data_IF_169207864595
#
_entry.id   IF_169207864595
#
_cell.length_a   1.000
_cell.length_b   1.000
_cell.length_c   1.000
_cell.angle_alpha   90.00
_cell.angle_beta   90.00
_cell.angle_gamma   90.00
#
_symmetry.space_group_name_H-M   'P 1'
#
loop_
_entity.id
_entity.type
_entity.pdbx_description
1 polymer ?
#
# COMPACT_ATOMS: atom_id res chain seq x y z
N UNK A 1 25.64 -5.78 -29.00
CA UNK A 1 24.55 -5.27 -28.27
C UNK A 1 24.19 -6.77 -27.29
N UNK A 2 24.35 -6.75 -26.10
CA UNK A 2 23.64 -7.77 -25.38
C UNK A 2 22.16 -7.22 -24.93
N UNK A 3 21.80 -8.12 -25.43
CA UNK A 3 19.85 -7.69 -24.86
C UNK A 3 20.01 -7.95 -23.24
N UNK A 4 19.37 -6.38 -22.64
CA UNK A 4 19.10 -6.42 -21.30
C UNK A 4 17.79 -5.99 -21.30
N UNK A 5 16.85 -6.68 -21.78
CA UNK A 5 15.95 -6.87 -21.33
C UNK A 5 16.00 -7.47 -20.34
N UNK A 6 15.14 -6.85 -18.73
CA UNK A 6 14.97 -7.21 -17.76
C UNK A 6 13.99 -8.42 -17.89
N UNK A 7 14.86 -9.86 -17.43
CA UNK A 7 14.06 -11.23 -16.93
C UNK A 7 13.36 -11.02 -16.34
N UNK A 8 11.91 -11.42 -16.86
CA UNK A 8 10.59 -11.56 -16.10
C UNK A 8 10.97 -12.55 -15.18
N UNK A 9 11.06 -11.83 -13.44
CA UNK A 9 10.90 -13.05 -12.53
C UNK A 9 9.57 -14.10 -12.55
N UNK A 10 10.22 -15.57 -12.68
CA UNK A 10 8.63 -16.17 -12.62
C UNK A 10 8.44 -16.35 -11.52
N UNK A 11 6.89 -15.53 -10.74
CA UNK A 11 6.56 -15.64 -9.63
C UNK A 11 5.21 -15.21 -9.96
N UNK A 12 4.55 -16.32 -10.28
CA UNK A 12 2.82 -16.73 -10.38
C UNK A 12 2.27 -16.72 -9.08
N UNK A 13 1.00 -15.96 -9.00
CA UNK A 13 0.34 -16.04 -8.09
C UNK A 13 -0.55 -17.36 -8.08
N UNK A 14 -0.18 -18.42 -6.56
CA UNK A 14 -1.55 -19.62 -6.60
C UNK A 14 -2.88 -19.01 -5.45
N UNK A 15 -3.68 -18.41 -6.53
CA UNK A 15 -5.10 -18.28 -5.82
C UNK A 15 -5.51 -19.18 -5.32
N UNK A 16 -5.42 -20.63 -5.16
CA UNK A 16 -6.12 -21.69 -4.47
C UNK A 16 -5.13 -21.52 -2.98
N UNK A 17 -3.92 -21.43 -3.06
CA UNK A 17 -2.93 -21.45 -1.94
C UNK A 17 -3.42 -20.26 -1.29
N UNK A 18 -3.38 -19.25 -1.63
CA UNK A 18 -3.39 -17.57 -1.08
C UNK A 18 -4.82 -18.13 -0.10
N UNK A 19 -6.08 -18.37 -0.81
CA UNK A 19 -7.19 -18.50 -0.19
C UNK A 19 -7.34 -19.62 1.02
N UNK A 20 -6.25 -20.43 1.00
CA UNK A 20 -6.13 -21.63 1.62
C UNK A 20 -5.76 -21.10 3.20
N UNK A 21 -4.54 -20.00 2.53
CA UNK A 21 -3.33 -19.17 3.83
C UNK A 21 -4.55 -18.34 4.24
N UNK A 22 -5.67 -17.80 3.68
CA UNK A 22 -6.02 -16.20 4.51
C UNK A 22 -7.45 -17.77 5.28
N UNK A 23 -7.91 -18.67 5.31
CA UNK A 23 -8.97 -19.62 6.03
C UNK A 23 -9.05 -18.23 7.05
N UNK A 24 -10.06 -18.13 7.67
CA UNK A 24 -10.63 -17.69 8.49
C UNK A 24 -10.25 -16.03 8.84
N UNK A 25 -9.77 -14.97 7.66
CA UNK A 25 -10.10 -13.66 7.15
C UNK A 25 -10.81 -13.06 6.87
N UNK A 26 -10.97 -12.11 6.85
CA UNK A 26 -12.30 -11.43 5.94
C UNK A 26 -11.69 -11.03 3.95
N UNK A 27 -10.86 -11.70 4.06
CA UNK A 27 -9.83 -11.76 2.72
C UNK A 27 -10.32 -12.53 1.69
N UNK A 28 -10.39 -14.00 2.48
CA UNK A 28 -10.60 -15.54 1.92
C UNK A 28 -11.61 -15.39 1.55
N UNK A 29 -11.52 -15.63 -0.11
CA UNK A 29 -12.66 -16.27 -1.01
C UNK A 29 -13.11 -14.72 -1.70
N UNK A 30 -11.84 -13.46 -1.07
CA UNK A 30 -12.33 -12.25 -1.89
C UNK A 30 -11.33 -11.85 -2.71
N UNK A 31 -10.39 -12.56 -3.16
CA UNK A 31 -9.09 -11.82 -3.81
C UNK A 31 -9.58 -12.47 -5.55
N UNK A 32 -9.59 -11.12 -6.10
CA UNK A 32 -9.51 -10.74 -7.59
C UNK A 32 -8.16 -10.54 -8.30
N UNK A 33 -7.65 -11.46 -9.04
CA UNK A 33 -5.88 -11.24 -9.55
C UNK A 33 -6.51 -11.31 -11.34
N UNK A 34 -5.83 -9.75 -11.69
CA UNK A 34 -5.30 -9.75 -13.21
C UNK A 34 -4.49 -9.26 -13.50
N UNK A 35 -4.26 -10.65 -14.60
CA UNK A 35 -2.89 -10.44 -15.37
C UNK A 35 -2.52 -8.59 -16.35
N UNK A 36 -3.57 -7.86 -16.28
CA UNK A 36 -3.42 -6.76 -16.47
C UNK A 36 -4.55 -5.49 -16.28
N UNK A 37 -4.30 -5.09 -15.94
CA UNK A 37 -5.67 -3.79 -15.74
C UNK A 37 -5.37 -2.28 -16.08
N UNK A 38 -6.11 -1.71 -15.98
CA UNK A 38 -5.95 -0.08 -16.01
C UNK A 38 -5.04 0.48 -14.78
N UNK A 39 -6.07 0.25 -13.52
CA UNK A 39 -5.91 0.70 -12.27
C UNK A 39 -6.79 -0.07 -11.17
N UNK A 40 -6.07 -0.62 -10.56
CA UNK A 40 -6.70 -1.66 -8.93
C UNK A 40 -7.42 -0.71 -8.66
N UNK A 41 -7.16 0.43 -8.09
CA UNK A 41 -7.86 1.01 -7.20
C UNK A 41 -9.21 2.04 -8.08
N UNK A 42 -9.28 2.03 -9.30
CA UNK A 42 -10.10 2.34 -9.59
C UNK A 42 -11.40 1.37 -10.56
N UNK A 43 -11.20 0.19 -10.30
CA UNK A 43 -11.58 -1.03 -10.53
C UNK A 43 -12.30 -1.05 -9.07
N UNK A 44 -11.52 -1.12 -7.87
CA UNK A 44 -12.49 -1.78 -6.74
C UNK A 44 -13.12 -0.43 -6.38
N UNK A 45 -12.89 0.84 -6.69
CA UNK A 45 -13.99 2.14 -6.24
C UNK A 45 -15.30 1.47 -7.07
N UNK A 46 -15.08 1.13 -8.40
CA UNK A 46 -16.24 1.06 -9.56
C UNK A 46 -17.30 -0.69 -8.45
N UNK A 47 -16.03 -1.49 -8.47
CA UNK A 47 -16.87 -3.09 -7.40
C UNK A 47 -17.85 -2.22 -6.16
N UNK A 48 -16.57 -1.31 -5.83
CA UNK A 48 -17.34 -1.26 -4.25
C UNK A 48 -19.16 -0.49 -4.48
N UNK A 49 -19.50 0.39 -5.94
CA UNK A 49 -20.38 1.44 -6.12
C UNK A 49 -21.72 -0.24 -7.00
N UNK A 50 -20.72 -0.96 -7.04
CA UNK A 50 -21.57 -2.67 -7.54
C UNK A 50 -21.74 -3.67 -6.64
N UNK A 51 -21.66 -2.93 -5.83
CA UNK A 51 -22.00 -3.64 -4.35
C UNK A 51 -21.01 -4.78 -3.55
N UNK A 52 -19.51 -4.81 -3.74
CA UNK A 52 -18.66 -5.88 -3.47
C UNK A 52 -18.04 -5.71 -2.35
N UNK A 53 -18.54 -6.84 -1.97
CA UNK A 53 -18.13 -6.88 -0.04
C UNK A 53 -17.32 -6.64 0.66
N UNK A 54 -17.56 -5.86 2.04
CA UNK A 54 -16.08 -5.45 2.63
C UNK A 54 -14.93 -6.60 2.60
N UNK A 55 -13.41 -5.71 2.97
CA UNK A 55 -12.56 -7.01 2.52
C UNK A 55 -12.53 -7.90 0.82
N UNK A 56 -12.83 -7.24 0.05
CA UNK A 56 -12.52 -7.21 -1.10
C UNK A 56 -11.41 -7.20 -1.89
N UNK A 57 -10.49 -7.65 -2.30
CA UNK A 57 -9.09 -7.52 -2.68
C UNK A 57 -9.17 -7.56 -4.13
N UNK A 58 -8.15 -6.44 -4.73
CA UNK A 58 -8.00 -6.22 -6.18
C UNK A 58 -6.16 -6.52 -6.54
N UNK A 59 -5.59 -7.26 -6.72
CA UNK A 59 -4.59 -7.11 -7.14
C UNK A 59 -4.35 -7.50 -8.51
N UNK A 60 -2.52 -6.93 -9.30
CA UNK A 60 -2.63 -7.12 -11.07
C UNK A 60 -1.10 -7.39 -10.95
N UNK A 61 -0.73 -8.55 -12.28
CA UNK A 61 0.70 -8.24 -12.53
C UNK A 61 1.18 -6.75 -13.29
N UNK A 62 0.11 -6.46 -14.06
CA UNK A 62 0.31 -4.86 -14.48
C UNK A 62 -0.60 -3.96 -14.02
N UNK A 63 -0.60 -2.53 -14.11
CA UNK A 63 -0.98 -1.60 -14.28
C UNK A 63 -1.20 -0.74 -15.44
N UNK A 64 -1.70 -0.76 -16.34
CA UNK A 64 -1.73 0.38 -17.42
C UNK A 64 -1.47 2.01 -17.31
N UNK A 65 -2.42 1.80 -16.24
CA UNK A 65 -2.21 3.36 -16.00
C UNK A 65 -2.71 3.44 -13.98
N UNK A 66 -1.63 2.77 -13.79
CA UNK A 66 -1.59 3.19 -12.22
C UNK A 66 -1.61 4.33 -11.30
N UNK A 67 -2.22 4.78 -10.31
CA UNK A 67 -2.62 5.76 -9.63
C UNK A 67 -2.03 5.90 -8.70
N UNK A 68 -1.13 7.43 -8.54
CA UNK A 68 -0.58 8.05 -7.27
C UNK A 68 -1.49 9.06 -6.31
N UNK A 69 -1.31 9.82 -5.59
CA UNK A 69 -1.82 10.85 -5.30
C UNK A 69 -1.70 12.10 -6.11
N UNK A 70 -2.91 12.81 -5.59
CA UNK A 70 -2.91 14.39 -6.51
C UNK A 70 -2.98 13.64 -8.04
N UNK A 71 -2.52 14.27 -8.77
CA UNK A 71 -2.46 14.14 -10.52
C UNK A 71 -1.36 12.96 -10.83
N UNK A 72 -0.17 12.05 -9.84
CA UNK A 72 0.57 11.53 -10.34
C UNK A 72 0.24 10.21 -10.57
N UNK A 73 0.75 9.58 -11.36
CA UNK A 73 1.21 8.19 -11.61
C UNK A 73 1.94 7.54 -11.09
N UNK A 74 1.43 5.98 -11.09
CA UNK A 74 2.38 5.08 -10.70
C UNK A 74 2.24 4.07 -11.47
N UNK A 75 3.92 3.85 -11.88
CA UNK A 75 4.74 3.06 -12.71
C UNK A 75 4.43 1.72 -11.99
N UNK A 76 3.55 0.62 -13.23
CA UNK A 76 3.16 -0.70 -12.72
C UNK A 76 3.49 -1.62 -13.92
N UNK A 77 5.04 -2.08 -14.02
CA UNK A 77 5.42 -2.83 -15.37
C UNK A 77 4.88 -4.51 -14.65
N UNK A 78 4.58 -4.74 -16.32
CA UNK A 78 4.13 -6.62 -15.77
C UNK A 78 5.49 -7.30 -14.91
N UNK A 79 4.76 -8.04 -14.10
CA UNK A 79 5.53 -8.89 -13.06
C UNK A 79 6.36 -8.31 -12.30
N UNK A 80 7.19 -6.82 -12.03
CA UNK A 80 7.70 -6.43 -11.51
C UNK A 80 7.87 -5.89 -10.14
N UNK A 81 6.47 -5.52 -9.73
CA UNK A 81 5.84 -5.08 -8.20
C UNK A 81 4.62 -5.88 -7.88
N UNK A 82 4.28 -5.23 -6.75
CA UNK A 82 2.47 -5.90 -6.37
C UNK A 82 1.94 -4.50 -6.09
N UNK A 83 1.00 -4.44 -7.22
CA UNK A 83 0.00 -3.73 -7.23
C UNK A 83 -1.41 -3.89 -6.76
N UNK A 84 -1.95 -3.66 -5.56
CA UNK A 84 -2.99 -4.35 -4.82
C UNK A 84 -3.73 -3.47 -4.20
N UNK A 85 -5.06 -3.29 -4.52
CA UNK A 85 -6.57 -2.43 -3.79
C UNK A 85 -7.01 -3.08 -2.80
N UNK A 86 -7.50 -3.11 -1.93
CA UNK A 86 -8.55 -3.81 -0.89
C UNK A 86 -9.46 -2.16 -0.51
N UNK A 87 -10.99 -3.29 -0.61
CA UNK A 87 -11.90 -2.19 -0.33
C UNK A 87 -12.45 -2.70 0.79
N UNK A 88 -12.68 -1.40 1.85
CA UNK A 88 -12.60 -1.50 3.22
C UNK A 88 -14.20 -0.54 3.32
N UNK A 89 -14.88 -1.25 4.07
CA UNK A 89 -16.03 -0.44 4.61
C UNK A 89 -16.26 -0.11 6.78
N UNK A 90 -15.04 0.61 6.72
CA UNK A 90 -14.35 1.15 8.31
C UNK A 90 -15.73 2.13 8.57
N UNK A 91 -16.08 1.81 10.48
CA UNK A 91 -16.87 2.47 10.69
C UNK A 91 -16.13 3.78 11.44
N UNK A 92 -15.74 4.93 10.71
CA UNK A 92 -14.89 6.06 11.13
C UNK A 92 -15.53 7.17 10.29
N UNK A 93 -15.68 8.37 11.10
CA UNK A 93 -15.70 9.16 10.34
C UNK A 93 -14.95 9.80 9.28
N UNK A 94 -15.77 10.76 7.68
CA UNK A 94 -14.72 11.02 6.78
C UNK A 94 -13.41 11.83 7.15
N UNK A 95 -13.22 12.58 8.22
CA UNK A 95 -11.99 13.28 8.98
C UNK A 95 -11.18 12.11 9.67
N UNK A 96 -11.26 11.49 9.55
CA UNK A 96 -10.64 9.89 10.28
C UNK A 96 -10.07 9.38 9.26
N UNK A 97 -10.13 9.47 8.16
CA UNK A 97 -9.82 8.14 6.90
C UNK A 97 -7.83 8.83 6.68
N UNK A 98 -7.36 9.34 7.12
CA UNK A 98 -6.29 9.69 7.52
C UNK A 98 -5.49 8.36 8.44
N UNK A 99 -6.41 7.56 9.04
CA UNK A 99 -5.63 7.16 10.16
C UNK A 99 -5.57 5.65 9.06
N UNK A 100 -6.50 5.59 8.68
CA UNK A 100 -6.77 4.22 7.82
C UNK A 100 -5.17 4.04 6.94
N UNK A 101 -4.95 5.27 6.12
CA UNK A 101 -3.80 5.49 5.31
C UNK A 101 -2.16 5.11 6.34
N UNK A 102 -2.13 5.41 7.47
CA UNK A 102 -1.33 5.11 7.98
C UNK A 102 -1.29 4.10 8.50
N UNK A 103 -2.06 3.39 9.22
CA UNK A 103 -2.40 2.29 9.38
C UNK A 103 -1.89 1.18 8.42
N UNK A 104 -1.82 1.22 7.16
CA UNK A 104 -1.53 0.85 5.75
C UNK A 104 -0.21 0.56 5.49
N UNK A 105 -0.06 1.95 6.13
CA UNK A 105 1.78 2.40 5.99
C UNK A 105 2.24 1.12 7.15
N UNK A 106 1.44 1.02 8.01
CA UNK A 106 2.59 0.36 9.44
C UNK A 106 2.61 -1.13 9.01
N UNK A 107 1.16 -1.59 8.66
CA UNK A 107 0.97 -2.97 7.85
C UNK A 107 2.15 -3.15 6.66
N UNK A 108 2.39 -1.99 5.88
CA UNK A 108 3.62 -2.57 4.96
C UNK A 108 4.86 -2.58 5.48
N UNK A 109 5.26 -1.62 6.11
CA UNK A 109 5.99 -1.68 6.97
C UNK A 109 6.60 -3.18 7.95
N UNK A 110 5.94 -3.49 8.49
CA UNK A 110 5.33 -4.93 9.20
C UNK A 110 6.06 -5.81 8.48
N UNK A 111 5.04 -5.69 7.09
CA UNK A 111 5.47 -7.31 6.00
C UNK A 111 6.77 -6.95 5.53
N UNK A 112 7.33 -5.97 5.40
CA UNK A 112 8.30 -5.87 4.97
C UNK A 112 9.70 -6.39 5.48
N UNK A 113 10.05 -5.78 6.68
CA UNK A 113 10.70 -6.38 8.24
C UNK A 113 10.38 -7.73 7.98
N UNK A 114 9.52 -8.01 8.09
CA UNK A 114 9.40 -9.77 8.88
C UNK A 114 9.37 -10.68 7.10
N UNK A 115 9.20 -10.61 5.69
CA UNK A 115 9.12 -11.15 4.89
C UNK A 115 10.78 -10.90 4.15
N UNK A 116 11.78 -9.56 4.08
CA UNK A 116 13.12 -9.63 3.56
C UNK A 116 14.11 -8.72 5.13
N UNK A 117 13.35 -8.94 5.74
CA UNK A 117 14.34 -8.02 7.20
C UNK A 117 14.99 -7.18 6.61
N UNK A 118 14.73 -6.23 5.81
CA UNK A 118 15.10 -5.08 5.29
C UNK A 118 14.37 -4.36 6.51
N UNK A 119 14.65 -2.81 6.80
CA UNK A 119 14.56 -1.92 7.53
C UNK A 119 13.54 -0.80 6.52
N UNK A 120 12.30 -0.40 6.16
CA UNK A 120 12.10 0.67 5.69
C UNK A 120 11.58 1.50 6.48
N UNK A 121 11.63 2.64 6.14
CA UNK A 121 11.45 4.53 6.87
C UNK A 121 10.29 4.57 6.32
N UNK A 122 9.38 5.25 7.28
CA UNK A 122 8.15 5.62 6.65
C UNK A 122 7.88 7.01 6.76
N UNK A 123 7.58 7.33 5.14
CA UNK A 123 7.46 8.82 5.10
C UNK A 123 5.88 9.24 5.40
N UNK A 124 5.66 10.02 5.97
CA UNK A 124 4.00 11.01 6.22
C UNK A 124 3.72 11.31 5.02
N UNK A 125 2.77 11.42 4.49
CA UNK A 125 1.74 10.32 4.84
C UNK A 125 1.26 9.16 4.31
N UNK A 126 2.02 9.16 3.41
CA UNK A 126 1.53 7.67 2.25
C UNK A 126 3.20 6.92 1.88
N UNK A 127 4.17 6.82 1.94
CA UNK A 127 5.18 6.88 1.50
C UNK A 127 5.82 5.61 2.44
N UNK A 128 6.79 4.37 2.06
CA UNK A 128 7.78 3.90 2.61
C UNK A 128 8.96 3.83 1.70
N UNK A 129 10.79 4.33 2.12
CA UNK A 129 11.68 4.24 1.56
C UNK A 129 12.39 3.56 2.21
N UNK A 130 14.02 3.28 1.04
CA UNK A 130 15.13 3.00 1.86
C UNK A 130 16.38 3.96 1.79
N UNK A 131 16.19 5.16 2.87
CA UNK A 131 17.04 6.20 2.62
C UNK A 131 16.04 7.17 1.90
N UNK A 132 16.52 8.39 0.82
CA UNK A 132 16.14 8.99 0.10
C UNK A 132 14.94 8.64 -0.87
N UNK A 133 15.28 7.02 -1.06
CA UNK A 133 14.39 6.45 -2.59
C UNK A 133 13.13 5.54 -1.93
N UNK A 134 11.98 5.86 -2.46
CA UNK A 134 10.84 5.45 -2.49
C UNK A 134 10.43 4.24 -3.26
N UNK A 135 10.21 2.94 -2.22
CA UNK A 135 10.25 1.66 -2.92
C UNK A 135 8.06 1.49 -2.49
N UNK A 136 7.79 1.89 -1.76
CA UNK A 136 6.35 1.49 -1.75
C UNK A 136 5.31 3.09 -1.87
N UNK A 137 3.98 3.06 -2.32
CA UNK A 137 3.32 4.32 -2.48
C UNK A 137 2.14 3.53 -1.76
N UNK A 138 1.17 4.47 -1.19
CA UNK A 138 -0.12 4.01 -0.66
C UNK A 138 -1.33 5.26 -1.36
N UNK A 139 -2.57 4.83 -1.93
CA UNK A 139 -3.01 5.53 -2.30
C UNK A 139 -4.83 5.52 -1.36
N UNK A 140 -5.46 5.81 -0.70
CA UNK A 140 -6.13 5.96 -0.19
C UNK A 140 -7.25 6.67 -0.70
N UNK A 141 -8.68 6.25 -1.45
CA UNK A 141 -9.77 6.52 -1.86
C UNK A 141 -10.78 6.49 -1.20
N UNK A 142 -12.16 7.10 -0.81
CA UNK A 142 -12.90 6.87 -0.17
C UNK A 142 -14.21 7.81 -1.29
N UNK A 143 -15.67 7.02 -0.56
CA UNK A 143 -16.80 7.26 -0.57
C UNK A 143 -17.42 7.54 0.58
N UNK A 144 -18.22 8.86 0.68
CA UNK A 144 -18.32 8.98 2.05
C UNK A 144 -19.82 10.14 1.94
N UNK A 145 -20.75 10.04 3.16
CA UNK A 145 -21.73 11.03 3.36
C UNK A 145 -21.13 11.83 4.62
N UNK A 146 -21.80 12.53 5.05
CA UNK A 146 -21.30 13.99 5.74
C UNK A 146 -20.95 13.75 7.37
N UNK A 147 -21.38 12.19 7.75
CA UNK A 147 -20.57 11.65 8.73
C UNK A 147 -20.03 9.93 9.19
N UNK A 148 -20.22 9.75 7.91
CA UNK A 148 -19.74 7.90 7.84
C UNK A 148 -18.68 8.02 6.57
N UNK A 149 -17.99 7.00 6.47
CA UNK A 149 -17.51 6.34 5.17
C UNK A 149 -18.21 5.45 4.69
N UNK A 150 -18.64 5.90 3.66
CA UNK A 150 -19.76 4.18 2.78
C UNK A 150 -18.46 3.39 2.38
N UNK A 151 -17.66 3.60 2.02
CA UNK A 151 -16.37 2.41 1.67
C UNK A 151 -15.23 3.04 1.70
N UNK A 152 -14.04 2.55 1.78
CA UNK A 152 -12.66 3.39 1.38
C UNK A 152 -11.97 2.24 0.95
N UNK A 153 -10.82 2.40 -0.49
CA UNK A 153 -10.15 1.30 -1.27
C UNK A 153 -8.40 2.16 -1.00
N UNK A 154 -8.26 1.00 0.01
CA UNK A 154 -6.86 1.18 0.12
C UNK A 154 -5.70 0.75 -0.70
N UNK A 155 -5.10 1.54 -1.56
CA UNK A 155 -4.01 1.06 -3.21
C UNK A 155 -2.63 1.06 -2.04
N UNK A 156 -2.62 0.24 -2.36
CA UNK A 156 -0.91 -0.32 -2.25
C UNK A 156 -0.02 -0.87 -3.34
N UNK A 157 0.95 0.20 -3.78
CA UNK A 157 1.70 -0.23 -4.55
C UNK A 157 3.91 -0.33 -4.17
N UNK A 158 3.83 -1.58 -4.52
CA UNK A 158 5.43 -2.02 -3.73
C UNK A 158 6.30 -2.17 -5.50
N UNK A 159 7.52 -1.95 -5.71
CA UNK A 159 8.15 -1.98 -6.08
C UNK A 159 9.14 -3.18 -5.60
N UNK A 160 8.83 -4.29 -6.58
CA UNK A 160 9.71 -5.64 -5.73
C UNK A 160 11.05 -5.96 -6.58
N UNK A 161 10.61 -6.43 -8.20
CA UNK A 161 11.91 -6.74 -9.05
C UNK A 161 12.17 -5.76 -10.03
N UNK A 162 11.91 -4.71 -9.65
CA UNK A 162 11.69 -3.41 -10.66
C UNK A 162 13.45 -3.18 -10.54
N UNK A 163 14.53 -3.96 -11.67
CA UNK A 163 16.06 -3.56 -11.74
C UNK A 163 16.48 -2.04 -12.25
N UNK A 164 15.38 -1.39 -12.97
CA UNK A 164 15.54 -0.29 -13.69
C UNK A 164 14.26 0.76 -13.31
N UNK A 165 14.60 1.72 -13.48
CA UNK A 165 13.62 3.34 -13.21
C UNK A 165 13.83 4.16 -14.93
N UNK A 166 12.91 4.76 -15.00
CA UNK A 166 13.28 5.79 -15.59
C UNK A 166 13.95 6.76 -15.54
N UNK A 167 14.69 7.54 -16.13
CA UNK A 167 15.86 8.70 -15.98
C UNK A 167 15.63 9.72 -14.33
N UNK A 168 14.33 10.16 -14.90
CA UNK A 168 13.48 11.38 -13.86
C UNK A 168 13.29 10.33 -12.51
N UNK A 169 13.30 8.96 -12.64
CA UNK A 169 12.60 8.42 -11.17
C UNK A 169 13.71 7.71 -10.47
N UNK A 170 15.23 7.55 -11.61
CA UNK A 170 16.18 6.88 -10.61
C UNK A 170 16.50 7.80 -9.30
N UNK A 171 16.79 9.02 -9.13
CA UNK A 171 17.11 9.36 -7.91
C UNK A 171 16.58 9.39 -6.70
N UNK A 172 15.24 9.11 -7.03
CA UNK A 172 13.55 9.25 -6.18
C UNK A 172 13.34 7.76 -5.89
N UNK A 173 13.67 6.91 -6.89
CA UNK A 173 12.79 5.08 -6.38
C UNK A 173 13.64 4.33 -6.39
N UNK A 174 13.07 3.50 -6.04
CA UNK A 174 13.59 2.14 -5.83
C UNK A 174 12.84 0.85 -5.62
N UNK A 175 13.49 -0.46 -5.72
CA UNK A 175 12.72 -1.78 -4.93
C UNK A 175 13.26 -2.34 -3.77
N UNK A 176 12.75 -3.50 -3.65
CA UNK A 176 13.21 -4.28 -2.47
C UNK A 176 14.57 -5.03 -3.56
N UNK A 177 14.33 -5.46 -4.59
CA UNK A 177 15.51 -6.05 -5.67
C UNK A 177 16.54 -5.45 -5.56
N UNK A 178 16.69 -3.92 -5.74
CA UNK A 178 17.88 -3.09 -5.37
C UNK A 178 18.33 -2.55 -4.12
N UNK A 179 17.67 -2.91 -3.15
CA UNK A 179 18.26 -2.80 -1.82
C UNK A 179 18.79 -3.88 -1.21
N UNK A 180 17.95 -5.13 -2.34
CA UNK A 180 18.68 -6.39 -1.37
C UNK A 180 19.78 -6.91 -2.43
N UNK A 181 19.82 -7.11 -3.65
CA UNK A 181 20.04 -8.33 -4.39
C UNK A 181 19.13 -9.19 -4.46
N UNK A 182 18.19 -9.51 -4.01
CA UNK A 182 17.75 -10.68 -4.00
C UNK A 182 15.84 -10.75 -4.30
N UNK A 183 15.55 -11.65 -5.39
CA UNK A 183 14.36 -11.47 -5.58
C UNK A 183 13.41 -12.32 -4.91
N UNK A 184 12.13 -11.65 -4.44
CA UNK A 184 11.28 -11.61 -3.64
C UNK A 184 9.92 -12.40 -3.43
N UNK A 185 9.32 -13.41 -3.35
CA UNK A 185 7.43 -13.75 -3.49
C UNK A 185 6.66 -12.82 -3.34
N UNK A 186 6.20 -12.40 -4.37
CA UNK A 186 5.35 -11.30 -4.32
C UNK A 186 4.10 -11.98 -3.60
N UNK A 187 3.92 -13.29 -3.84
CA UNK A 187 3.00 -14.01 -3.09
C UNK A 187 2.45 -14.05 -1.80
N UNK A 188 3.78 -14.45 -1.02
CA UNK A 188 4.26 -14.19 0.48
C UNK A 188 4.47 -12.65 1.15
N UNK A 189 4.83 -11.95 0.08
CA UNK A 189 4.70 -10.40 0.45
C UNK A 189 2.96 -9.93 0.35
N UNK A 190 2.35 -10.62 -0.41
CA UNK A 190 0.69 -10.18 -0.33
C UNK A 190 0.52 -10.96 0.70
N UNK A 191 0.29 -12.33 0.74
CA UNK A 191 -0.31 -12.49 2.19
C UNK A 191 0.12 -12.04 3.70
N UNK A 192 1.05 -11.81 3.55
CA UNK A 192 2.05 -10.90 4.49
C UNK A 192 1.37 -9.65 4.80
N UNK A 193 0.90 -9.03 3.80
CA UNK A 193 0.38 -7.93 3.98
C UNK A 193 -1.27 -7.92 4.14
N UNK A 194 -1.71 -8.94 3.63
CA UNK A 194 -3.16 -9.12 3.91
C UNK A 194 -3.43 -8.99 5.44
N UNK A 195 -2.64 -10.03 6.11
CA UNK A 195 -2.55 -10.57 7.55
C UNK A 195 -2.31 -9.39 8.83
N UNK A 196 -1.05 -8.70 7.74
CA UNK A 196 -0.76 -7.13 8.27
C UNK A 196 -1.73 -6.16 8.36
N UNK A 197 -2.36 -6.08 7.23
CA UNK A 197 -3.46 -4.67 7.11
C UNK A 197 -4.77 -5.43 7.81
N UNK A 198 -4.97 -6.61 7.96
CA UNK A 198 -6.27 -7.00 8.79
C UNK A 198 -6.28 -6.76 10.11
N UNK A 199 -4.46 -6.87 10.97
CA UNK A 199 -4.69 -6.24 12.41
C UNK A 199 -4.73 -5.43 12.50
N UNK A 200 -4.03 -4.26 11.44
CA UNK A 200 -3.65 -3.05 12.02
C UNK A 200 -5.66 -2.30 11.61
N UNK A 201 -6.33 -2.60 10.70
CA UNK A 201 -7.47 -2.00 10.18
C UNK A 201 -8.63 -2.64 11.76
N UNK A 202 -8.63 -3.75 12.04
CA UNK A 202 -8.81 -4.80 13.18
C UNK A 202 -8.97 -3.50 14.80
N UNK A 203 -7.58 -2.83 14.76
CA UNK A 203 -7.07 -2.43 15.82
C UNK A 203 -7.62 -0.93 15.67
N UNK A 204 -7.27 -0.53 14.63
CA UNK A 204 -8.66 1.22 14.07
C UNK A 204 -9.60 0.84 14.40
N UNK A 205 -10.16 0.18 13.88
CA UNK A 205 -12.22 0.21 13.94
C UNK A 205 -12.58 -0.20 15.22
N UNK A 206 -12.01 -1.52 15.65
CA UNK A 206 -12.82 -2.39 16.80
C UNK A 206 -12.55 -1.53 18.35
N UNK A 207 -11.48 -0.55 18.13
CA UNK A 207 -11.12 -0.14 19.47
C UNK A 207 -12.09 0.47 19.90
N UNK A 208 -12.34 0.43 21.22
CA UNK A 208 -13.83 1.10 22.42
C UNK A 208 -13.54 2.45 22.26
N UNK A 209 -11.83 3.18 21.69
CA UNK A 209 -11.46 4.40 22.00
C UNK A 209 -10.97 4.43 20.01
N UNK A 210 -11.53 4.98 19.42
CA UNK A 210 -10.91 5.76 18.16
C UNK A 210 -9.29 6.92 18.71
N UNK A 211 -9.51 7.38 19.86
CA UNK A 211 -8.27 7.87 20.46
C UNK A 211 -6.98 7.41 20.90
N UNK A 212 -7.62 6.28 21.32
CA UNK A 212 -6.47 5.13 21.67
C UNK A 212 -5.59 4.25 20.38
N UNK A 213 -6.48 4.09 19.57
CA UNK A 213 -6.40 3.47 18.64
C UNK A 213 -5.01 4.42 17.69
N UNK A 214 -5.38 5.65 17.46
CA UNK A 214 -4.58 6.95 17.04
C UNK A 214 -3.72 6.77 17.69
N UNK A 215 -3.66 6.94 18.87
CA UNK A 215 -2.12 7.30 19.56
C UNK A 215 -1.33 5.93 19.51
N UNK A 216 -1.77 4.58 19.96
CA UNK A 216 -1.09 3.81 19.44
C UNK A 216 -0.29 4.34 17.80
N UNK A 217 -1.19 4.37 16.71
CA UNK A 217 -0.78 4.36 15.57
C UNK A 217 0.46 5.70 15.39
N UNK A 218 0.25 6.32 15.94
CA UNK A 218 1.17 7.79 16.04
C UNK A 218 2.51 7.23 17.39
N UNK A 219 2.44 6.75 18.04
CA UNK A 219 3.45 6.53 18.60
C UNK A 219 4.41 5.22 18.15
N UNK A 220 3.67 4.44 17.35
CA UNK A 220 4.62 3.42 15.95
C UNK A 220 4.84 4.11 15.28
N UNK A 221 4.60 5.06 14.31
CA UNK A 221 5.00 6.17 13.43
C UNK A 221 6.09 6.44 13.60
N UNK A 222 6.00 7.60 14.90
CA UNK A 222 7.20 8.02 15.63
C UNK A 222 8.35 7.14 15.96
N UNK A 223 8.31 5.79 16.18
CA UNK A 223 9.47 4.90 16.21
C UNK A 223 9.82 4.69 14.71
N UNK A 224 9.49 4.83 13.69
CA UNK A 224 9.67 3.83 12.66
C UNK A 224 9.86 5.02 11.53
N UNK A 225 9.71 6.76 11.74
CA UNK A 225 9.95 6.90 10.73
C UNK A 225 10.64 8.42 11.38
N UNK A 226 12.05 8.50 10.35
CA UNK A 226 13.06 9.56 10.33
C UNK A 226 12.70 10.58 10.08
N UNK A 227 11.18 11.01 9.54
CA UNK A 227 10.95 12.01 8.89
C UNK A 227 10.00 12.99 9.94
N UNK A 228 9.45 12.13 11.21
CA UNK A 228 8.61 12.95 12.23
C UNK A 228 9.72 13.93 12.99
N UNK A 229 10.17 13.05 14.02
CA UNK A 229 10.83 13.73 14.87
C UNK A 229 12.11 14.67 15.03
N UNK A 230 12.31 15.90 15.30
CA UNK A 230 13.51 16.68 14.92
C UNK A 230 13.53 17.35 13.51
N UNK A 231 12.65 17.42 12.74
CA UNK A 231 12.28 17.82 11.56
C UNK A 231 11.48 18.92 11.43
N UNK A 232 12.26 20.38 10.66
CA UNK A 232 11.74 21.41 10.86
C UNK A 232 10.77 21.32 9.52
N UNK A 233 9.38 21.98 9.86
CA UNK A 233 8.23 21.93 8.73
C UNK A 233 8.03 23.06 8.63
N UNK A 234 7.41 23.06 6.99
CA UNK A 234 6.97 24.47 7.10
C UNK A 234 5.60 23.95 6.89
N UNK A 235 4.38 24.52 6.95
CA UNK A 235 2.67 24.83 7.16
C UNK A 235 2.80 25.97 5.93
N UNK A 236 2.15 25.28 5.09
CA UNK A 236 1.87 26.24 4.15
C UNK A 236 -0.03 26.87 4.30
N UNK A 237 -0.31 27.86 4.77
CA UNK A 237 -1.68 28.34 4.96
C UNK A 237 -2.52 28.36 3.73
N UNK A 238 -3.25 27.10 3.61
CA UNK A 238 -4.01 27.39 2.50
C UNK A 238 -3.79 25.89 1.60
N UNK A 239 -3.13 24.99 1.88
CA UNK A 239 -3.10 23.65 1.33
C UNK A 239 -3.30 22.60 2.06
N UNK A 240 -4.28 22.06 2.39
CA UNK A 240 -4.49 20.99 3.86
C UNK A 240 -3.57 19.93 3.44
N UNK A 241 -2.60 19.91 3.82
CA UNK A 241 -1.39 18.01 3.77
C UNK A 241 -0.17 18.09 3.26
N UNK A 242 0.49 19.47 2.65
CA UNK A 242 1.54 19.63 2.43
C UNK A 242 2.47 19.92 3.47
N UNK A 243 3.43 18.89 4.34
CA UNK A 243 4.59 19.09 4.98
C UNK A 243 5.60 19.42 4.30
N UNK A 244 6.50 20.11 3.89
CA UNK A 244 7.73 19.86 2.88
C UNK A 244 8.42 20.39 4.02
N UNK A 245 9.44 19.11 4.09
CA UNK A 245 10.92 19.15 4.79
C UNK A 245 12.14 19.53 3.64
#
# INVERSE_FOLDING_TARGET
MRDTSPTLVDDPFDLPALNAALAGSPFAGRLHFFPSIHSTNTHAMQQAESGAPDGSVFFADEQTAGRGRGAHAWTSPLGSGLYVSVLLRPRIAPADILWLSLAAGLAVHETIRRVTSLEPDLRWPNDLLFGPRKFCGILTELNAEVTRVRHAVVGIGINVHQSQFPEELRPIATSLFLESSRNWSRQDLLLALLRSLEREVVALTASPSLTAATESIRTRLENRSSWIRGKRVRVDEGEIGRAHV
#
